data_IF_308719545913
#
_entry.id   IF_308719545913
#
_cell.length_a   1.000
_cell.length_b   1.000
_cell.length_c   1.000
_cell.angle_alpha   90.00
_cell.angle_beta   90.00
_cell.angle_gamma   90.00
#
_symmetry.space_group_name_H-M   'P 1'
#
loop_
_entity.id
_entity.type
_entity.pdbx_description
1 polymer ?
#
# COMPACT_ATOMS: atom_id res chain seq x y z
N UNK A 1 16.26 3.51 39.52
CA UNK A 1 14.81 3.63 39.31
C UNK A 1 14.04 3.90 39.84
N UNK A 2 13.55 5.32 40.07
CA UNK A 2 12.19 5.67 40.86
C UNK A 2 10.94 5.53 39.84
N UNK A 3 9.80 4.37 40.34
CA UNK A 3 8.66 4.13 39.83
C UNK A 3 7.73 5.19 40.31
N UNK A 4 7.58 6.39 39.23
CA UNK A 4 7.09 7.62 39.34
C UNK A 4 5.35 6.95 39.73
N UNK A 5 4.70 7.20 40.79
CA UNK A 5 3.20 6.99 41.25
C UNK A 5 2.54 8.20 40.05
N UNK A 6 1.52 7.16 40.07
CA UNK A 6 0.45 7.61 38.76
C UNK A 6 -0.26 8.66 39.16
N UNK A 7 -0.34 9.72 40.24
CA UNK A 7 -0.96 10.31 40.56
C UNK A 7 -0.36 11.79 40.12
N UNK A 8 0.93 12.05 40.37
CA UNK A 8 1.58 13.52 39.83
C UNK A 8 1.64 13.48 38.54
N UNK A 9 1.06 15.08 38.37
CA UNK A 9 1.03 15.85 36.99
C UNK A 9 2.60 16.28 36.90
N UNK A 10 3.35 15.14 36.32
CA UNK A 10 4.62 15.93 36.02
C UNK A 10 5.07 15.79 34.57
N UNK A 11 5.69 16.55 33.74
CA UNK A 11 6.12 17.30 32.62
C UNK A 11 6.99 16.72 32.18
N UNK A 12 6.73 14.91 31.41
CA UNK A 12 7.36 14.26 30.67
C UNK A 12 7.74 15.01 29.24
N UNK A 13 9.32 15.12 29.25
CA UNK A 13 9.90 15.57 27.74
C UNK A 13 10.62 14.64 27.22
N UNK A 14 10.03 13.75 26.12
CA UNK A 14 10.57 13.04 25.22
C UNK A 14 10.94 13.73 23.96
N UNK A 15 12.53 13.33 23.63
CA UNK A 15 13.55 14.05 22.85
C UNK A 15 13.68 13.12 21.69
N UNK A 16 13.20 13.44 20.59
CA UNK A 16 13.96 12.81 19.12
C UNK A 16 15.15 13.06 18.39
N UNK A 17 15.99 12.22 18.29
CA UNK A 17 17.26 12.81 17.28
C UNK A 17 16.96 12.27 15.69
N UNK A 18 16.88 13.44 15.05
CA UNK A 18 16.81 13.06 13.42
C UNK A 18 18.49 13.31 12.99
N UNK A 19 18.86 12.17 12.31
CA UNK A 19 20.05 12.46 11.74
C UNK A 19 20.10 11.66 10.18
N UNK A 20 20.55 12.88 9.57
CA UNK A 20 20.25 12.58 8.00
C UNK A 20 20.90 13.20 6.91
N UNK A 21 21.26 12.78 6.13
CA UNK A 21 22.54 13.62 4.99
C UNK A 21 21.98 13.87 3.96
N UNK A 22 20.52 14.04 3.71
CA UNK A 22 19.64 14.32 2.31
C UNK A 22 19.79 16.09 2.69
N UNK A 23 20.07 16.48 1.40
CA UNK A 23 19.51 18.18 1.34
C UNK A 23 18.59 18.69 1.58
N UNK A 24 17.47 18.59 1.99
CA UNK A 24 15.97 19.04 2.07
C UNK A 24 15.53 20.08 2.85
N UNK A 25 14.52 20.66 3.15
CA UNK A 25 14.40 21.74 4.03
C UNK A 25 13.88 21.20 4.86
N UNK A 26 14.06 22.07 6.54
CA UNK A 26 13.93 21.37 7.75
C UNK A 26 12.63 21.00 7.79
N UNK A 27 11.27 21.47 7.63
CA UNK A 27 10.28 21.06 7.63
C UNK A 27 9.67 19.38 6.81
N UNK A 28 10.59 19.42 5.36
CA UNK A 28 10.50 18.02 5.42
C UNK A 28 11.17 16.87 6.02
N UNK A 29 11.68 16.61 6.73
CA UNK A 29 12.67 15.93 7.56
C UNK A 29 10.98 15.63 8.51
N UNK A 30 10.15 16.29 9.57
CA UNK A 30 9.00 16.47 10.34
C UNK A 30 8.40 15.59 9.49
N UNK A 31 7.89 15.81 8.09
CA UNK A 31 6.68 15.10 7.51
C UNK A 31 7.61 13.28 7.09
N UNK A 32 8.97 13.50 6.97
CA UNK A 32 9.95 12.48 6.20
C UNK A 32 9.84 11.32 7.53
N UNK A 33 9.98 11.49 8.39
CA UNK A 33 9.69 10.97 9.44
C UNK A 33 8.51 10.29 10.35
N UNK A 34 7.17 11.38 10.20
CA UNK A 34 5.76 10.76 10.76
C UNK A 34 5.54 9.69 9.44
N UNK A 35 6.28 10.13 8.28
CA UNK A 35 5.51 8.99 7.05
C UNK A 35 6.38 7.36 7.16
N UNK A 36 7.50 7.71 7.81
CA UNK A 36 8.08 6.24 8.26
C UNK A 36 6.84 5.44 8.90
N UNK A 37 6.45 5.79 9.86
CA UNK A 37 5.30 4.95 10.62
C UNK A 37 4.52 4.61 9.52
N UNK A 38 4.21 4.80 8.33
CA UNK A 38 3.40 4.24 7.37
C UNK A 38 3.82 3.01 6.71
N UNK A 39 5.36 2.53 6.86
CA UNK A 39 5.51 1.27 6.67
C UNK A 39 5.44 0.17 7.55
N UNK A 40 5.15 0.47 8.95
CA UNK A 40 4.48 -0.24 10.04
C UNK A 40 3.25 -1.10 9.72
N UNK A 41 2.33 -0.35 9.07
CA UNK A 41 0.93 -0.96 8.17
C UNK A 41 1.36 -1.82 7.20
N UNK A 42 2.40 -1.77 6.35
CA UNK A 42 2.57 -2.88 5.20
C UNK A 42 3.92 -3.68 6.22
N UNK A 43 3.79 -4.17 7.30
CA UNK A 43 4.89 -4.95 8.06
C UNK A 43 3.55 -6.11 9.02
N UNK A 44 2.23 -5.24 9.37
CA UNK A 44 1.35 -5.53 9.92
C UNK A 44 0.42 -6.39 9.03
N UNK A 45 0.22 -5.76 8.23
CA UNK A 45 -0.66 -6.41 6.69
C UNK A 45 0.14 -8.28 6.35
N UNK A 46 1.59 -7.63 6.43
CA UNK A 46 2.49 -9.19 5.75
C UNK A 46 2.32 -10.26 6.54
N UNK A 47 2.00 -9.77 8.51
CA UNK A 47 1.82 -10.74 9.13
C UNK A 47 0.54 -11.07 9.13
N UNK A 48 -0.53 -10.56 9.44
CA UNK A 48 -2.09 -11.00 9.70
C UNK A 48 -2.97 -11.41 8.48
N UNK A 49 -2.39 -10.83 7.09
CA UNK A 49 -3.07 -10.77 5.96
C UNK A 49 -2.52 -11.73 5.21
N UNK A 50 -0.72 -11.83 4.97
CA UNK A 50 -0.28 -12.70 4.03
C UNK A 50 0.35 -14.01 4.64
N UNK A 51 0.10 -14.16 5.88
CA UNK A 51 0.84 -14.99 6.65
C UNK A 51 2.19 -15.26 7.13
N UNK A 52 2.78 -14.25 6.53
CA UNK A 52 4.12 -14.44 6.95
C UNK A 52 4.93 -14.73 7.89
N UNK A 53 4.33 -14.84 9.01
CA UNK A 53 5.46 -15.47 10.34
C UNK A 53 4.71 -16.68 10.09
N UNK A 54 3.87 -17.39 9.85
CA UNK A 54 3.43 -18.66 9.93
C UNK A 54 4.10 -20.39 9.85
N UNK A 55 5.41 -19.77 10.02
CA UNK A 55 6.11 -21.35 9.49
C UNK A 55 6.53 -21.74 10.89
N UNK A 56 6.54 -22.91 10.86
CA UNK A 56 6.84 -23.57 12.44
C UNK A 56 7.54 -25.02 11.74
N UNK A 57 8.18 -25.33 10.94
CA UNK A 57 8.95 -26.18 10.36
C UNK A 57 9.99 -25.71 10.54
N UNK A 58 11.29 -26.69 11.11
CA UNK A 58 13.07 -26.31 10.83
C UNK A 58 13.51 -26.22 9.97
N UNK A 59 13.03 -26.84 8.67
CA UNK A 59 13.69 -26.40 7.15
C UNK A 59 13.47 -25.58 7.16
N UNK A 60 14.78 -24.06 7.27
CA UNK A 60 14.92 -22.84 7.08
C UNK A 60 14.62 -22.67 5.38
N UNK A 61 15.41 -23.34 4.30
CA UNK A 61 15.07 -23.10 3.14
C UNK A 61 14.03 -23.09 2.82
N UNK A 62 12.90 -23.91 2.83
CA UNK A 62 11.65 -24.15 2.30
C UNK A 62 10.90 -23.15 3.00
N UNK A 63 10.98 -22.25 4.55
CA UNK A 63 10.23 -21.37 5.42
C UNK A 63 11.11 -20.24 4.40
N UNK A 64 11.98 -19.81 4.18
CA UNK A 64 13.05 -18.89 3.49
C UNK A 64 12.11 -18.56 1.85
N UNK A 65 12.43 -19.45 1.25
CA UNK A 65 11.39 -19.54 -0.11
C UNK A 65 9.86 -19.36 -0.14
N UNK A 66 9.24 -19.54 0.59
CA UNK A 66 7.58 -19.70 1.24
C UNK A 66 7.73 -18.10 1.57
N UNK A 67 8.72 -17.78 2.42
CA UNK A 67 8.49 -16.37 2.71
C UNK A 67 8.98 -14.89 1.84
N UNK A 68 9.72 -15.47 1.16
CA UNK A 68 9.67 -14.32 -0.11
C UNK A 68 8.80 -14.33 -1.65
N UNK A 69 8.15 -15.94 -1.66
CA UNK A 69 6.71 -15.91 -2.72
C UNK A 69 5.79 -15.07 -2.07
N UNK A 70 5.67 -15.04 -0.83
CA UNK A 70 4.63 -14.27 0.31
C UNK A 70 4.57 -12.65 -0.22
N UNK A 71 6.09 -12.06 -0.12
CA UNK A 71 6.30 -10.69 -0.37
C UNK A 71 6.53 -10.27 -1.59
N UNK A 72 6.82 -11.54 -2.61
CA UNK A 72 6.56 -11.42 -3.89
C UNK A 72 4.78 -10.65 -4.51
N UNK A 73 4.40 -12.00 -3.99
CA UNK A 73 2.65 -11.58 -3.96
C UNK A 73 2.22 -10.25 -3.09
N UNK A 74 2.39 -9.93 -1.99
CA UNK A 74 2.38 -9.19 -1.70
C UNK A 74 2.91 -7.37 -2.15
N UNK A 75 4.11 -7.60 -2.95
CA UNK A 75 4.23 -6.55 -3.70
C UNK A 75 3.72 -6.09 -4.87
N UNK A 76 3.09 -7.32 -6.01
CA UNK A 76 2.29 -7.27 -7.13
C UNK A 76 0.67 -6.83 -6.59
N UNK A 77 0.39 -7.30 -5.22
CA UNK A 77 -0.83 -6.90 -5.39
C UNK A 77 -0.59 -5.35 -5.29
N UNK A 78 -0.08 -4.81 -4.04
CA UNK A 78 0.36 -3.38 -3.38
C UNK A 78 -0.06 -2.67 -4.94
N UNK A 79 0.91 -2.69 -5.89
CA UNK A 79 1.25 -2.45 -7.23
C UNK A 79 -0.34 -2.38 -8.06
N UNK A 80 -1.23 -3.91 -8.04
CA UNK A 80 -2.64 -3.52 -8.77
C UNK A 80 -3.15 -2.67 -7.93
N UNK A 81 -3.37 -2.96 -6.38
CA UNK A 81 -4.28 -1.62 -6.08
C UNK A 81 -3.96 -0.41 -5.96
N UNK A 82 -2.55 -0.10 -6.30
CA UNK A 82 -2.39 1.34 -6.18
C UNK A 82 -2.57 1.73 -7.69
N UNK A 83 -2.67 0.95 -8.72
CA UNK A 83 -2.86 1.11 -10.41
C UNK A 83 -4.92 1.06 -9.94
N UNK A 84 -5.18 0.27 -9.47
CA UNK A 84 -6.78 0.66 -9.01
C UNK A 84 -7.22 1.76 -8.52
N UNK A 85 -6.89 2.22 -7.11
CA UNK A 85 -7.05 3.39 -6.82
C UNK A 85 -5.89 3.90 -6.18
N UNK A 86 -5.28 5.05 -7.42
CA UNK A 86 -4.20 5.68 -7.15
C UNK A 86 -3.83 7.02 -5.94
N UNK A 87 -5.50 7.44 -5.25
CA UNK A 87 -5.60 8.21 -4.47
C UNK A 87 -5.26 7.84 -3.07
N UNK A 88 -5.27 6.41 -2.70
CA UNK A 88 -5.34 5.89 -1.02
C UNK A 88 -4.95 4.49 -1.23
N UNK A 89 -4.25 4.12 -0.23
CA UNK A 89 -3.40 2.58 0.38
C UNK A 89 -4.66 2.12 0.51
N UNK A 90 -5.13 1.44 -0.37
CA UNK A 90 -6.27 -0.09 0.50
C UNK A 90 -5.37 -1.47 0.93
N UNK A 91 -5.48 -1.28 2.48
CA UNK A 91 -4.71 -3.09 2.45
C UNK A 91 -5.64 -3.77 2.20
N UNK A 92 -5.14 -4.83 2.10
CA UNK A 92 -5.37 -6.74 1.95
C UNK A 92 -6.71 -7.20 2.24
N UNK A 93 -6.82 -6.84 3.78
CA UNK A 93 -7.61 -6.76 4.70
C UNK A 93 -9.43 -5.98 3.75
N UNK A 94 -9.41 -4.90 3.31
CA UNK A 94 -10.61 -4.27 2.25
C UNK A 94 -10.20 -4.46 1.06
N UNK A 95 -9.33 -4.57 0.39
CA UNK A 95 -8.75 -4.26 -1.00
C UNK A 95 -9.50 -5.83 -1.53
N UNK A 96 -8.47 -7.11 -1.11
CA UNK A 96 -9.20 -8.71 -1.70
C UNK A 96 -10.48 -8.98 -1.45
N UNK A 97 -11.05 -8.67 -0.58
CA UNK A 97 -13.18 -8.77 -0.57
C UNK A 97 -13.50 -8.08 -2.06
N UNK A 98 -12.85 -6.66 -1.76
CA UNK A 98 -13.67 -6.00 -3.15
C UNK A 98 -13.05 -6.28 -4.68
N UNK A 99 -11.53 -6.59 -5.16
CA UNK A 99 -11.10 -6.73 -6.46
C UNK A 99 -11.11 -8.68 -6.78
N UNK A 100 -11.09 -9.44 -5.32
CA UNK A 100 -11.79 -10.98 -5.37
C UNK A 100 -13.13 -11.69 -5.85
N UNK A 101 -13.79 -10.46 -4.98
CA UNK A 101 -15.53 -10.66 -4.94
C UNK A 101 -16.17 -10.81 -6.32
N UNK A 102 -15.69 -10.88 -7.28
CA UNK A 102 -16.03 -11.30 -8.52
C UNK A 102 -16.08 -11.79 -9.43
N UNK A 103 -16.61 -13.26 -9.96
CA UNK A 103 -16.30 -14.20 -10.75
C UNK A 103 -16.12 -13.70 -12.17
N UNK A 104 -15.14 -14.22 -12.31
CA UNK A 104 -14.47 -13.54 -14.36
C UNK A 104 -14.56 -14.54 -14.92
N UNK A 105 -15.07 -14.71 -16.18
CA UNK A 105 -15.10 -15.25 -17.60
C UNK A 105 -14.20 -14.90 -18.30
N UNK A 106 -12.90 -15.74 -19.04
CA UNK A 106 -12.73 -15.15 -20.35
C UNK A 106 -13.33 -15.97 -21.06
N UNK A 107 -13.95 -15.04 -22.50
CA UNK A 107 -14.58 -15.24 -23.32
C UNK A 107 -13.17 -14.82 -24.88
N UNK A 108 -13.98 -16.30 -25.92
CA UNK A 108 -12.57 -15.76 -26.76
C UNK A 108 -13.55 -16.17 -28.37
N UNK A 109 -13.53 -14.54 -28.96
CA UNK A 109 -14.63 -14.81 -30.24
C UNK A 109 -13.92 -14.47 -31.13
N UNK A 110 -13.92 -14.41 -32.28
CA UNK A 110 -13.10 -13.73 -33.42
C UNK A 110 -11.91 -13.02 -33.36
N UNK A 111 -11.21 -14.29 -32.62
CA UNK A 111 -9.65 -13.80 -32.41
C UNK A 111 -9.57 -12.10 -31.49
N UNK A 112 -10.79 -12.13 -30.43
CA UNK A 112 -11.03 -11.44 -29.53
C UNK A 112 -11.00 -11.94 -28.02
N UNK A 113 -9.82 -11.63 -27.04
CA UNK A 113 -10.01 -12.31 -25.74
C UNK A 113 -11.22 -11.12 -25.19
N UNK A 114 -12.16 -11.29 -24.19
CA UNK A 114 -12.95 -11.23 -23.38
C UNK A 114 -13.16 -10.93 -22.10
N UNK A 115 -12.83 -10.24 -20.99
CA UNK A 115 -12.55 -11.02 -19.61
C UNK A 115 -14.32 -10.34 -19.51
N UNK A 116 -15.41 -10.90 -18.91
CA UNK A 116 -16.69 -10.95 -18.67
C UNK A 116 -17.12 -11.15 -17.09
N UNK A 117 -16.88 -9.87 -15.98
CA UNK A 117 -17.03 -10.51 -14.69
C UNK A 117 -17.82 -9.72 -13.85
N UNK A 118 -18.41 -11.05 -13.48
CA UNK A 118 -20.07 -10.62 -12.57
C UNK A 118 -19.17 -10.11 -11.11
N UNK A 119 -19.93 -9.00 -10.96
CA UNK A 119 -19.94 -8.49 -9.49
C UNK A 119 -21.10 -9.08 -8.68
N UNK A 120 -20.94 -9.46 -7.31
CA UNK A 120 -21.93 -9.58 -6.23
C UNK A 120 -21.98 -8.22 -5.14
N UNK A 121 -20.32 -7.85 -5.35
CA UNK A 121 -20.05 -6.92 -4.04
C UNK A 121 -21.23 -5.72 -4.14
N UNK A 122 -21.77 -5.26 -3.17
CA UNK A 122 -22.36 -3.87 -2.98
C UNK A 122 -21.35 -2.54 -3.12
N UNK A 123 -19.95 -2.57 -3.16
CA UNK A 123 -19.28 -1.48 -3.85
C UNK A 123 -19.05 -1.60 -5.37
N UNK A 124 -20.11 -2.19 -6.11
CA UNK A 124 -20.11 -2.29 -7.52
C UNK A 124 -19.46 -1.39 -8.60
N UNK A 125 -19.77 0.07 -8.09
CA UNK A 125 -19.51 1.03 -9.52
C UNK A 125 -18.02 1.29 -9.39
N UNK A 126 -17.80 1.39 -7.84
CA UNK A 126 -16.09 1.84 -7.24
C UNK A 126 -15.31 0.59 -7.97
N UNK A 127 -15.79 -0.59 -8.02
CA UNK A 127 -15.04 -1.70 -8.22
C UNK A 127 -14.86 -1.53 -9.84
N UNK A 128 -16.18 -1.64 -10.60
CA UNK A 128 -16.04 -0.91 -12.25
C UNK A 128 -14.91 0.03 -12.29
N UNK A 129 -14.63 1.22 -11.60
CA UNK A 129 -14.07 1.91 -11.80
C UNK A 129 -12.58 1.79 -11.56
N UNK A 130 -12.38 0.76 -10.36
CA UNK A 130 -10.93 0.38 -10.00
C UNK A 130 -10.49 -0.33 -11.38
N UNK A 131 -11.34 -1.17 -11.65
CA UNK A 131 -11.22 -2.08 -12.78
C UNK A 131 -10.26 -1.53 -14.09
N UNK A 132 -11.90 -0.52 -14.45
CA UNK A 132 -11.25 0.44 -15.35
C UNK A 132 -9.48 1.30 -15.44
N UNK A 133 -9.36 1.50 -14.50
CA UNK A 133 -7.75 1.88 -14.06
C UNK A 133 -6.92 0.89 -14.24
N UNK A 134 -7.17 0.11 -13.58
CA UNK A 134 -6.17 -1.31 -13.89
C UNK A 134 -5.93 -1.83 -15.24
N UNK A 135 -7.05 -1.82 -16.34
CA UNK A 135 -7.43 -1.99 -17.60
C UNK A 135 -6.33 -0.61 -18.57
N UNK A 136 -6.62 0.55 -17.72
CA UNK A 136 -5.71 1.76 -18.68
C UNK A 136 -4.04 1.48 -18.58
N UNK A 137 -4.00 1.36 -17.14
CA UNK A 137 -2.66 1.05 -17.04
C UNK A 137 -2.03 -0.03 -17.48
N UNK A 138 -2.76 -1.17 -18.01
CA UNK A 138 -1.91 -2.00 -18.60
C UNK A 138 -1.92 -2.08 -20.00
N UNK A 139 -3.48 -1.49 -20.73
CA UNK A 139 -3.15 -0.61 -22.25
C UNK A 139 -1.83 0.15 -22.54
N UNK A 140 -1.50 0.99 -21.35
CA UNK A 140 -0.41 2.10 -21.66
C UNK A 140 0.89 1.02 -21.70
N UNK A 141 0.94 -0.10 -21.03
CA UNK A 141 1.96 -0.63 -20.68
C UNK A 141 2.16 -1.12 -21.96
N UNK A 142 0.96 -2.49 -22.79
CA UNK A 142 0.68 -2.90 -23.91
C UNK A 142 1.25 -1.95 -24.70
N UNK A 143 0.63 -1.02 -25.25
CA UNK A 143 0.87 -0.05 -26.18
C UNK A 143 2.82 0.17 -26.39
N UNK A 144 3.25 0.73 -24.89
CA UNK A 144 4.88 0.71 -25.12
C UNK A 144 5.52 -0.53 -25.02
N UNK A 145 5.00 -1.73 -24.96
CA UNK A 145 5.94 -3.05 -24.42
C UNK A 145 6.79 -3.62 -25.66
N UNK A 146 6.02 -3.38 -26.75
CA UNK A 146 6.65 -4.12 -28.19
C UNK A 146 8.46 -3.31 -28.18
N UNK A 147 8.44 -1.79 -27.69
CA UNK A 147 9.70 -1.22 -28.07
C UNK A 147 10.58 -1.70 -26.98
N UNK A 148 9.88 -2.36 -25.66
CA UNK A 148 10.91 -1.98 -24.19
C UNK A 148 11.06 -3.65 -24.03
N UNK A 149 12.65 -3.50 -23.55
CA UNK A 149 13.30 -4.62 -23.01
C UNK A 149 12.29 -5.19 -21.57
N UNK A 150 12.73 -6.32 -21.72
CA UNK A 150 11.25 -7.16 -20.58
C UNK A 150 11.35 -6.62 -18.72
N UNK A 151 12.74 -5.83 -18.91
CA UNK A 151 12.78 -4.86 -17.46
C UNK A 151 12.15 -3.71 -17.34
N UNK A 152 12.25 -3.41 -18.53
CA UNK A 152 11.80 -1.31 -18.72
C UNK A 152 10.21 -1.67 -18.61
N UNK A 153 9.79 -2.45 -19.72
CA UNK A 153 8.18 -2.72 -19.20
C UNK A 153 7.70 -3.16 -18.12
N UNK A 154 8.65 -3.23 -16.64
CA UNK A 154 8.42 -2.90 -15.00
C UNK A 154 8.37 -1.54 -14.97
N UNK A 155 9.41 -1.40 -14.80
CA UNK A 155 9.90 0.48 -14.99
C UNK A 155 8.49 1.09 -15.60
N UNK A 156 8.15 0.52 -16.95
CA UNK A 156 7.30 1.57 -16.99
C UNK A 156 5.67 1.59 -16.81
N UNK A 157 5.41 0.43 -16.03
CA UNK A 157 4.27 0.09 -15.10
C UNK A 157 4.39 0.77 -14.28
N UNK A 158 5.88 0.96 -13.31
CA UNK A 158 6.28 1.37 -11.95
C UNK A 158 5.45 2.92 -12.06
N UNK A 159 6.43 3.75 -13.29
CA UNK A 159 6.31 5.06 -13.60
C UNK A 159 4.76 5.50 -13.88
N UNK A 160 4.13 4.88 -14.86
CA UNK A 160 2.78 5.53 -14.89
C UNK A 160 1.44 5.10 -13.30
N UNK A 161 2.05 4.31 -12.81
CA UNK A 161 1.55 3.76 -11.15
C UNK A 161 2.08 5.38 -10.35
N UNK A 162 3.41 5.70 -10.05
CA UNK A 162 3.61 6.90 -9.50
C UNK A 162 3.23 7.93 -9.95
N UNK A 163 3.23 8.21 -11.41
CA UNK A 163 2.68 8.88 -12.26
C UNK A 163 1.15 9.64 -11.89
N UNK A 164 0.23 8.15 -11.66
CA UNK A 164 -0.84 8.49 -11.11
C UNK A 164 -1.30 8.52 -9.67
N UNK A 165 -0.22 7.97 -8.78
CA UNK A 165 -0.41 8.37 -7.50
C UNK A 165 0.16 9.86 -7.26
N UNK A 166 0.99 10.79 -8.10
CA UNK A 166 1.59 11.83 -7.50
C UNK A 166 0.00 13.03 -8.38
N UNK A 167 -0.38 12.83 -9.40
CA UNK A 167 -1.47 13.66 -9.94
C UNK A 167 -2.51 13.21 -8.79
N UNK A 168 -3.22 12.33 -8.11
CA UNK A 168 -4.06 11.78 -7.76
C UNK A 168 -3.47 13.00 -6.08
N UNK A 169 -2.00 13.23 -5.48
CA UNK A 169 -2.48 14.09 -4.32
C UNK A 169 -2.92 15.51 -4.24
N UNK A 170 -3.72 15.52 -3.23
CA UNK A 170 -3.99 17.13 -2.89
C UNK A 170 -3.15 17.31 -3.03
N UNK A 171 -2.91 19.11 -4.27
CA UNK A 171 -2.61 20.04 -4.29
C UNK A 171 -1.97 21.18 -3.10
N UNK A 172 -2.53 20.90 -1.94
CA UNK A 172 -3.05 21.85 -1.20
C UNK A 172 -2.94 20.56 0.44
N UNK A 173 -1.66 20.47 0.86
CA UNK A 173 -1.92 19.63 1.81
C UNK A 173 -2.24 19.93 3.39
N UNK A 174 -2.63 19.69 4.26
CA UNK A 174 -3.16 20.79 5.21
C UNK A 174 -1.95 21.42 6.19
N UNK A 175 -1.63 22.36 6.44
CA UNK A 175 -0.66 23.05 7.20
C UNK A 175 -0.13 22.46 8.18
N UNK A 176 0.72 21.97 8.23
CA UNK A 176 1.73 21.49 9.58
C UNK A 176 1.45 21.60 10.92
N UNK A 177 0.45 20.84 11.34
CA UNK A 177 -0.12 20.76 12.84
C UNK A 177 -1.35 21.41 12.43
N UNK A 178 -2.54 20.94 13.23
CA UNK A 178 -3.31 21.44 14.13
C UNK A 178 -3.98 20.15 14.75
N UNK A 179 -3.80 19.57 15.90
CA UNK A 179 -4.03 18.49 16.48
C UNK A 179 -3.60 18.32 17.80
N UNK A 180 -3.26 18.81 18.90
CA UNK A 180 -2.49 18.63 19.98
C UNK A 180 -2.84 16.77 19.90
N UNK A 181 -1.68 15.87 20.53
CA UNK A 181 -1.53 14.19 20.54
C UNK A 181 -3.27 14.52 21.76
N UNK A 182 -4.67 13.72 21.52
CA UNK A 182 -5.35 13.65 21.99
C UNK A 182 -4.73 12.52 22.94
N UNK A 183 -4.22 13.04 24.21
CA UNK A 183 -4.29 11.89 25.22
C UNK A 183 -5.48 10.97 25.37
N UNK A 184 -5.64 10.12 25.28
CA UNK A 184 -7.10 9.39 25.87
C UNK A 184 -7.10 9.73 27.06
N UNK A 185 -8.13 10.46 27.63
CA UNK A 185 -8.27 10.53 28.78
C UNK A 185 -8.94 9.21 28.87
N UNK A 186 -8.44 8.44 30.11
CA UNK A 186 -8.39 7.52 30.50
C UNK A 186 -9.84 7.57 31.16
N UNK A 187 -11.07 7.00 31.04
CA UNK A 187 -12.42 7.05 31.63
C UNK A 187 -11.72 6.37 32.90
N UNK A 188 -11.77 7.19 33.80
CA UNK A 188 -12.00 5.86 35.07
C UNK A 188 -13.39 5.64 35.77
#
# INVERSE_FOLDING_TARGET
MHFIDSSDKVKLWEYAVLVTNADYALEAFGQLYRDRADCENGFDELKNQWGWGGYTTQDMERCNLSARAVALIYNWWSWYVRLAHPKARLEAITSRPMLLGGIARLTQHAGQSRLLITLSHAAGDQIKAMIANIRKGIDHVLANAPQLPKVERWRALIRYIVGKIIEARPKNPPPFGLGPPCLAYGVG
#
